data_IF_124577880660
#
_entry.id   IF_124577880660
#
_cell.length_a   1.000
_cell.length_b   1.000
_cell.length_c   1.000
_cell.angle_alpha   90.00
_cell.angle_beta   90.00
_cell.angle_gamma   90.00
#
_symmetry.space_group_name_H-M   'P 1'
#
loop_
_entity.id
_entity.type
_entity.pdbx_description
1 polymer ?
#
# COMPACT_ATOMS: atom_id res chain seq x y z
N UNK A 1 -2.80 11.51 -14.70
CA UNK A 1 -3.97 10.84 -14.73
C UNK A 1 -4.12 9.67 -14.35
N UNK A 2 -4.90 8.47 -14.47
CA UNK A 2 -4.90 7.56 -14.84
C UNK A 2 -4.71 7.01 -16.41
N UNK A 3 -4.43 5.83 -16.87
CA UNK A 3 -4.92 5.55 -18.26
C UNK A 3 -6.20 5.22 -18.03
N UNK A 4 -6.86 5.78 -19.78
CA UNK A 4 -8.05 5.39 -20.05
C UNK A 4 -9.16 4.17 -19.86
N UNK A 5 -7.74 3.40 -20.32
CA UNK A 5 -7.91 1.95 -20.06
C UNK A 5 -8.40 1.29 -18.82
N UNK A 6 -8.19 1.70 -17.35
CA UNK A 6 -8.64 1.18 -16.06
C UNK A 6 -10.15 1.54 -15.91
N UNK A 7 -10.74 0.69 -15.42
CA UNK A 7 -11.81 0.06 -15.41
C UNK A 7 -12.24 1.82 -13.97
N UNK A 8 -12.59 2.41 -14.14
CA UNK A 8 -13.50 3.84 -13.46
C UNK A 8 -13.91 3.40 -11.98
N UNK A 9 -14.80 2.08 -12.04
CA UNK A 9 -15.31 1.90 -10.70
C UNK A 9 -14.14 0.87 -10.31
N UNK A 10 -13.27 0.44 -10.31
CA UNK A 10 -12.29 -0.51 -10.18
C UNK A 10 -10.95 0.55 -9.27
N UNK A 11 -10.60 1.22 -10.31
CA UNK A 11 -9.44 2.31 -9.85
C UNK A 11 -9.84 3.97 -10.10
N UNK A 12 -9.22 4.80 -8.89
CA UNK A 12 -9.37 6.28 -8.97
C UNK A 12 -8.09 6.61 -8.72
N UNK A 13 -7.88 7.77 -8.92
CA UNK A 13 -6.62 8.55 -9.11
C UNK A 13 -6.38 9.98 -8.55
N UNK A 14 -6.01 10.59 -7.19
CA UNK A 14 -5.46 12.10 -7.38
C UNK A 14 -4.38 12.35 -7.09
N UNK A 15 -3.96 12.83 -8.41
CA UNK A 15 -2.75 13.46 -8.48
C UNK A 15 -1.92 14.21 -7.33
N UNK A 16 -2.95 14.92 -6.19
CA UNK A 16 -2.61 15.86 -5.44
C UNK A 16 -3.84 15.48 -4.27
N UNK A 17 -3.83 14.64 -4.07
CA UNK A 17 -4.20 14.45 -2.39
C UNK A 17 -3.92 14.96 -1.12
N UNK A 18 -2.41 15.31 -1.17
CA UNK A 18 -1.73 15.96 -0.21
C UNK A 18 -1.32 17.05 -1.01
N UNK A 19 -0.91 18.48 -0.54
CA UNK A 19 0.05 19.05 -0.83
C UNK A 19 0.99 18.66 -0.91
N UNK A 20 2.66 19.72 -1.75
CA UNK A 20 3.93 19.24 -1.48
C UNK A 20 4.28 19.09 -0.10
N UNK A 21 4.03 20.39 0.88
CA UNK A 21 4.92 20.48 2.16
C UNK A 21 3.95 19.67 2.81
N UNK A 22 2.64 19.08 2.91
CA UNK A 22 2.31 18.30 3.94
C UNK A 22 3.12 17.14 3.69
N UNK A 23 2.85 16.46 2.66
CA UNK A 23 3.36 15.01 1.94
C UNK A 23 4.89 15.24 2.24
N UNK A 24 5.71 16.19 2.15
CA UNK A 24 6.97 16.30 2.37
C UNK A 24 7.36 16.46 3.73
N UNK A 25 6.32 17.05 4.77
CA UNK A 25 6.63 16.70 6.21
C UNK A 25 6.21 15.71 6.64
N UNK A 26 5.23 14.75 6.38
CA UNK A 26 4.22 13.64 6.38
C UNK A 26 5.72 12.46 5.78
N UNK A 27 6.29 12.74 4.97
CA UNK A 27 7.42 11.41 5.04
C UNK A 27 8.82 11.38 5.44
N UNK A 28 9.06 13.02 6.07
CA UNK A 28 9.87 13.22 7.17
C UNK A 28 9.79 11.90 8.33
N UNK A 29 8.55 12.85 8.99
CA UNK A 29 7.85 12.13 9.95
C UNK A 29 7.77 10.68 10.03
N UNK A 30 7.54 10.02 8.94
CA UNK A 30 7.16 8.74 8.75
C UNK A 30 8.83 8.05 9.11
N UNK A 31 9.63 8.42 8.00
CA UNK A 31 10.92 8.04 7.87
C UNK A 31 11.56 7.75 9.10
N UNK A 32 11.24 8.74 9.51
CA UNK A 32 12.87 8.86 11.40
C UNK A 32 11.67 8.44 12.73
N UNK A 33 10.41 8.35 12.58
CA UNK A 33 9.88 8.15 13.51
C UNK A 33 8.67 6.59 13.46
N UNK A 34 9.02 5.94 12.44
CA UNK A 34 8.21 4.54 12.60
C UNK A 34 9.50 3.74 12.82
N UNK A 35 9.13 2.26 13.88
CA UNK A 35 9.78 1.73 13.76
C UNK A 35 9.70 0.39 12.84
N UNK A 36 10.78 0.79 11.63
CA UNK A 36 10.96 0.03 10.38
C UNK A 36 11.29 -1.63 10.59
N UNK A 37 10.32 -2.33 10.05
CA UNK A 37 10.83 -3.75 10.11
C UNK A 37 11.31 -4.33 8.65
N UNK A 38 12.28 -5.49 8.74
CA UNK A 38 12.23 -5.79 7.72
C UNK A 38 12.47 -7.60 7.54
N UNK A 39 11.16 -8.39 7.57
CA UNK A 39 11.08 -9.78 7.67
C UNK A 39 11.74 -10.29 6.72
N UNK A 40 11.63 -11.45 6.82
CA UNK A 40 12.29 -12.34 5.74
C UNK A 40 11.02 -13.57 5.38
N UNK A 41 10.89 -13.48 3.98
CA UNK A 41 10.31 -14.66 3.47
C UNK A 41 10.85 -15.95 3.28
N UNK A 42 10.38 -17.02 3.44
CA UNK A 42 11.06 -18.36 2.77
C UNK A 42 10.97 -18.71 1.08
N UNK A 43 11.47 -18.46 -0.03
CA UNK A 43 11.33 -18.38 -1.02
C UNK A 43 12.19 -19.51 -2.18
N UNK A 44 12.06 -20.71 -2.67
CA UNK A 44 13.54 -21.30 -3.44
C UNK A 44 13.66 -21.96 -1.93
N UNK A 45 13.57 -22.53 -0.92
CA UNK A 45 14.40 -23.17 0.10
C UNK A 45 14.99 -22.36 0.76
N UNK A 46 15.15 -20.80 0.68
CA UNK A 46 16.50 -19.90 1.51
C UNK A 46 15.19 -18.91 2.06
N UNK A 47 15.65 -18.35 3.23
CA UNK A 47 15.25 -17.30 3.19
C UNK A 47 15.49 -16.29 3.23
N UNK A 48 14.85 -15.05 2.74
CA UNK A 48 15.15 -13.76 1.86
C UNK A 48 14.68 -12.50 2.72
N UNK A 49 15.13 -11.84 2.79
CA UNK A 49 14.50 -10.55 3.45
C UNK A 49 13.93 -9.83 2.92
N UNK A 50 12.50 -9.69 3.03
CA UNK A 50 11.89 -8.31 1.79
C UNK A 50 12.35 -7.38 1.22
N UNK A 51 12.59 -7.49 -0.15
CA UNK A 51 12.96 -6.04 -0.63
C UNK A 51 12.55 -4.95 -0.24
N UNK A 52 12.15 -4.19 1.29
CA UNK A 52 11.42 -3.37 1.32
C UNK A 52 11.50 -3.06 2.86
N UNK A 53 11.44 -1.86 3.75
CA UNK A 53 11.47 -2.14 5.20
C UNK A 53 9.70 -2.00 5.10
N UNK A 54 9.03 -2.59 6.09
CA UNK A 54 7.38 -2.08 6.78
C UNK A 54 6.99 -1.82 8.06
N UNK A 55 6.13 -1.22 7.87
CA UNK A 55 5.60 -1.03 9.97
C UNK A 55 3.91 -1.31 9.45
N UNK A 56 3.38 -1.99 9.93
CA UNK A 56 1.90 -2.23 10.41
C UNK A 56 1.76 -1.58 11.77
N UNK A 57 0.59 -0.77 11.22
CA UNK A 57 -0.47 0.53 12.51
C UNK A 57 -1.73 -0.20 11.91
N UNK A 58 -2.72 -0.66 13.12
CA UNK A 58 -3.75 -0.38 12.89
C UNK A 58 -4.61 -0.65 14.38
N UNK A 59 -5.59 -0.62 14.80
CA UNK A 59 -6.77 -0.67 15.57
C UNK A 59 -5.56 -2.06 16.52
N UNK A 60 -6.39 -2.08 17.78
CA UNK A 60 -6.12 -3.42 18.68
C UNK A 60 -6.61 -4.33 17.88
N UNK A 61 -7.90 -4.57 17.53
CA UNK A 61 -8.84 -5.64 16.95
C UNK A 61 -8.31 -6.12 15.65
N UNK A 62 -7.42 -4.83 14.85
CA UNK A 62 -6.84 -5.51 13.24
C UNK A 62 -5.51 -6.39 13.41
N UNK A 63 -5.88 -7.15 14.68
CA UNK A 63 -4.49 -8.00 14.49
C UNK A 63 -4.85 -9.43 13.45
N UNK A 64 -3.48 -9.48 12.95
CA UNK A 64 -4.01 -11.23 12.19
C UNK A 64 -2.54 -11.63 12.05
N UNK A 65 -3.07 -13.10 11.53
CA UNK A 65 -1.80 -14.32 11.92
C UNK A 65 -1.85 -14.40 9.73
N UNK A 66 -0.02 -14.04 9.77
CA UNK A 66 0.52 -14.53 8.19
C UNK A 66 1.28 -15.53 8.66
N UNK A 67 1.64 -16.91 7.70
CA UNK A 67 2.69 -17.60 7.88
C UNK A 67 2.80 -18.07 9.46
N UNK A 68 2.11 -17.91 10.19
CA UNK A 68 2.13 -18.19 11.99
C UNK A 68 3.20 -17.50 12.21
N UNK A 69 3.17 -15.96 11.78
CA UNK A 69 3.57 -14.96 12.69
C UNK A 69 2.20 -13.86 12.82
N UNK A 70 2.17 -13.69 14.16
CA UNK A 70 0.67 -12.68 14.45
C UNK A 70 1.51 -11.07 13.88
N UNK A 71 1.36 -10.55 13.43
CA UNK A 71 1.33 -9.54 13.37
C UNK A 71 0.47 -8.42 13.80
N UNK A 72 1.41 -8.05 15.04
CA UNK A 72 0.45 -7.22 16.49
C UNK A 72 0.71 -5.55 15.38
N UNK A 73 -0.83 -5.01 15.40
CA UNK A 73 -0.39 -3.40 15.03
C UNK A 73 0.08 -2.86 15.99
N UNK A 74 1.09 -1.67 15.33
CA UNK A 74 1.67 -0.81 15.91
C UNK A 74 0.20 0.26 16.37
N UNK A 75 0.17 1.00 17.73
CA UNK A 75 -1.08 2.28 17.77
C UNK A 75 -0.77 3.26 16.49
N UNK A 76 -1.78 4.20 16.15
CA UNK A 76 -1.59 4.60 14.96
C UNK A 76 -0.95 6.25 15.47
N UNK A 77 0.56 6.48 15.06
CA UNK A 77 0.63 8.10 14.94
C UNK A 77 -0.21 9.19 14.96
N UNK A 78 -0.26 10.21 15.60
CA UNK A 78 -1.31 11.08 15.12
C UNK A 78 -1.56 11.74 13.86
N UNK A 79 -0.42 11.71 13.05
CA UNK A 79 -0.77 12.25 11.48
C UNK A 79 -1.62 11.08 10.63
N UNK A 80 -1.35 9.92 10.95
CA UNK A 80 -1.81 8.54 10.38
C UNK A 80 -3.27 8.48 10.73
N UNK A 81 -3.47 8.99 12.29
CA UNK A 81 -5.15 8.70 12.26
C UNK A 81 -6.01 9.80 12.09
N UNK A 82 -5.43 11.20 11.99
CA UNK A 82 -6.22 11.99 10.88
C UNK A 82 -6.06 11.53 9.61
N UNK A 83 -5.33 11.05 9.24
CA UNK A 83 -4.98 10.58 7.62
C UNK A 83 -6.43 9.81 7.48
N UNK A 84 -6.67 8.48 8.47
CA UNK A 84 -7.44 7.59 8.38
C UNK A 84 -9.02 8.06 8.12
N UNK A 85 -9.10 9.13 9.00
CA UNK A 85 -10.35 9.53 9.62
C UNK A 85 -10.84 10.25 8.47
N UNK A 86 -9.80 11.00 8.08
CA UNK A 86 -10.72 12.01 6.71
C UNK A 86 -10.55 11.22 5.77
N UNK A 87 -10.13 9.67 5.17
CA UNK A 87 -10.12 8.85 4.25
C UNK A 87 -11.46 8.07 4.60
N UNK A 88 -11.70 7.57 5.48
CA UNK A 88 -13.15 7.37 6.11
C UNK A 88 -14.50 7.90 5.39
N UNK A 89 -14.18 9.19 6.49
CA UNK A 89 -15.66 10.20 5.99
C UNK A 89 -15.18 10.59 4.35
N UNK A 90 -14.34 10.47 3.48
CA UNK A 90 -14.67 10.51 1.95
C UNK A 90 -14.61 9.71 1.09
N UNK A 91 -14.56 8.50 1.52
CA UNK A 91 -14.67 7.47 1.15
C UNK A 91 -15.72 6.49 1.29
N UNK A 92 -16.60 6.94 2.39
CA UNK A 92 -17.45 5.97 3.10
C UNK A 92 -17.15 5.04 3.28
N UNK A 93 -15.58 4.71 3.90
CA UNK A 93 -15.39 3.39 4.55
C UNK A 93 -14.64 3.31 6.21
N UNK A 94 -14.29 2.45 6.13
CA UNK A 94 -14.15 1.85 7.88
C UNK A 94 -12.69 1.26 8.05
N UNK A 95 -11.55 2.12 7.61
CA UNK A 95 -9.88 1.75 7.06
C UNK A 95 -9.61 1.75 8.81
N UNK A 96 -9.33 0.16 9.36
CA UNK A 96 -8.69 -0.42 10.66
C UNK A 96 -7.14 -0.15 10.73
N UNK A 97 -6.65 -0.01 9.75
CA UNK A 97 -5.19 -0.51 9.34
C UNK A 97 -4.54 -0.17 8.49
N UNK A 98 -3.46 0.43 8.17
CA UNK A 98 -2.02 0.49 6.95
C UNK A 98 -1.25 -0.42 7.32
N UNK A 99 -0.27 -0.52 6.25
CA UNK A 99 0.36 -1.29 5.81
C UNK A 99 1.52 0.17 5.36
N UNK A 100 2.65 0.20 5.86
CA UNK A 100 3.42 1.45 5.31
C UNK A 100 4.27 0.88 4.86
N UNK A 101 4.86 1.14 3.75
CA UNK A 101 6.15 0.28 2.94
C UNK A 101 7.25 1.40 2.92
N UNK A 102 8.23 1.02 2.75
CA UNK A 102 9.43 2.00 2.56
C UNK A 102 10.50 1.70 1.66
N UNK A 103 10.50 1.81 0.96
CA UNK A 103 11.19 1.46 -0.58
C UNK A 103 12.71 2.38 -0.55
N UNK A 104 13.92 2.29 0.00
CA UNK A 104 14.74 3.13 0.35
C UNK A 104 15.28 3.95 -1.15
N UNK A 105 15.42 2.66 -2.17
CA UNK A 105 15.57 3.17 -3.70
C UNK A 105 15.13 2.35 -4.26
N UNK A 106 15.16 2.68 -5.85
CA UNK A 106 14.95 1.71 -6.63
C UNK A 106 15.15 0.40 -6.63
N UNK A 107 16.17 -0.44 -5.94
CA UNK A 107 16.10 -1.71 -5.84
C UNK A 107 15.47 -2.41 -4.54
N UNK A 108 14.40 -1.51 -4.02
CA UNK A 108 13.42 -2.16 -3.26
C UNK A 108 12.45 -2.24 -4.17
N UNK A 109 11.96 -3.33 -3.42
CA UNK A 109 10.81 -3.97 -4.91
C UNK A 109 9.15 -4.56 -4.38
N UNK A 110 8.05 -4.52 -5.07
CA UNK A 110 7.18 -5.46 -4.41
C UNK A 110 6.74 -6.32 -5.84
N UNK A 111 6.45 -7.83 -5.56
CA UNK A 111 6.52 -8.58 -6.97
C UNK A 111 4.80 -8.77 -7.08
N UNK A 112 4.61 -9.29 -8.36
CA UNK A 112 3.23 -9.53 -8.69
C UNK A 112 2.60 -10.20 -7.22
N UNK A 113 1.40 -9.90 -7.33
CA UNK A 113 0.54 -9.81 -5.95
C UNK A 113 -0.89 -9.16 -5.87
N UNK A 114 -1.70 -9.43 -5.81
CA UNK A 114 -3.41 -8.72 -5.23
C UNK A 114 -3.53 -8.89 -3.85
N UNK A 115 -3.81 -8.01 -3.19
CA UNK A 115 -4.83 -7.91 -1.87
C UNK A 115 -5.70 -8.73 -1.64
N UNK A 116 -5.60 -10.01 -1.99
CA UNK A 116 -6.81 -10.76 -1.58
C UNK A 116 -6.79 -11.69 -0.52
N UNK A 117 -6.08 -11.31 0.69
CA UNK A 117 -6.63 -11.82 1.83
C UNK A 117 -7.73 -12.23 2.18
N UNK A 118 -8.07 -13.40 2.80
CA UNK A 118 -9.83 -13.38 3.39
C UNK A 118 -10.61 -12.33 4.36
N UNK A 119 -9.14 -11.78 5.62
CA UNK A 119 -9.73 -10.94 6.30
C UNK A 119 -9.79 -9.37 5.24
N UNK A 120 -9.83 -9.03 4.34
CA UNK A 120 -10.38 -8.10 3.85
C UNK A 120 -11.63 -8.02 2.94
N UNK A 121 -11.96 -9.18 3.08
CA UNK A 121 -13.58 -9.76 1.80
C UNK A 121 -13.72 -9.65 0.79
N UNK A 122 -14.83 -9.72 0.08
CA UNK A 122 -14.32 -10.25 -1.07
C UNK A 122 -14.37 -9.05 -2.15
N UNK A 123 -14.71 -7.74 -2.05
CA UNK A 123 -14.10 -6.44 -2.69
C UNK A 123 -13.82 -5.21 -1.49
N UNK A 124 -12.16 -5.54 -1.52
CA UNK A 124 -12.19 -4.46 -0.45
C UNK A 124 -12.06 -3.19 -1.16
N UNK A 125 -12.01 -2.30 -0.48
CA UNK A 125 -11.40 -0.78 -0.90
C UNK A 125 -10.11 -0.90 0.00
N UNK A 126 -9.42 -0.22 -1.08
CA UNK A 126 -8.15 0.13 -0.59
C UNK A 126 -7.03 1.37 -0.93
N UNK A 127 -7.12 2.43 0.34
CA UNK A 127 -6.26 3.58 -0.54
C UNK A 127 -4.82 4.03 -0.21
N UNK A 128 -4.03 3.82 -1.00
CA UNK A 128 -2.81 3.57 -1.12
C UNK A 128 -2.45 5.07 -1.28
N UNK A 129 -1.95 5.50 -0.73
CA UNK A 129 -0.79 7.00 -0.21
C UNK A 129 1.00 7.11 -0.75
N UNK A 130 0.92 8.12 -1.88
CA UNK A 130 2.56 7.86 -2.05
C UNK A 130 3.43 8.93 -1.40
N UNK A 131 4.47 8.59 -1.00
CA UNK A 131 5.14 10.06 -0.54
C UNK A 131 6.91 9.50 -1.05
N UNK A 132 7.31 10.72 -1.39
CA UNK A 132 8.80 10.65 -1.71
C UNK A 132 9.05 10.68 -3.71
N UNK A 133 9.72 9.98 -3.81
CA UNK A 133 10.05 9.25 -5.01
C UNK A 133 8.80 8.54 -5.82
N UNK A 134 8.78 9.04 -6.88
CA UNK A 134 8.23 8.50 -8.28
C UNK A 134 8.17 6.99 -8.24
N UNK A 135 7.41 6.63 -8.26
CA UNK A 135 7.55 4.83 -9.18
C UNK A 135 6.68 4.40 -9.88
N UNK A 136 6.83 3.80 -11.07
CA UNK A 136 6.07 2.98 -12.26
C UNK A 136 5.42 1.96 -11.25
N UNK A 137 3.97 1.78 -10.73
CA UNK A 137 2.98 0.86 -10.44
C UNK A 137 2.63 0.01 -11.41
N UNK A 138 2.69 -1.02 -11.55
CA UNK A 138 2.41 -1.76 -12.81
C UNK A 138 0.65 -2.34 -12.29
N UNK A 139 -0.06 -2.58 -13.09
CA UNK A 139 -1.03 -3.50 -12.87
C UNK A 139 -1.48 -4.32 -14.08
N UNK A 140 -1.76 -5.17 -13.56
CA UNK A 140 -1.57 -6.75 -14.94
C UNK A 140 -3.04 -6.98 -14.43
N UNK A 141 -4.18 -7.26 -15.45
CA UNK A 141 -5.18 -7.89 -15.87
C UNK A 141 -4.67 -9.37 -15.68
N UNK A 142 -5.14 -10.10 -14.95
CA UNK A 142 -5.30 -11.25 -14.84
C UNK A 142 -5.26 -12.49 -15.51
N UNK A 143 -6.55 -12.22 -16.58
CA UNK A 143 -6.80 -13.00 -17.88
C UNK A 143 -5.87 -12.29 -18.83
N UNK A 144 -6.24 -11.51 -19.79
CA UNK A 144 -5.36 -10.55 -21.00
C UNK A 144 -4.09 -10.53 -20.88
N UNK A 145 -3.19 -10.58 -19.84
CA UNK A 145 -2.40 -10.23 -19.14
C UNK A 145 -1.34 -9.20 -19.62
N UNK A 146 -2.17 -8.14 -19.91
CA UNK A 146 -2.20 -6.45 -20.74
C UNK A 146 -1.75 -6.20 -19.26
N UNK A 147 -0.88 -5.25 -19.09
CA UNK A 147 0.46 -4.45 -18.21
C UNK A 147 -0.54 -3.15 -18.59
N UNK A 148 -0.70 -2.39 -17.49
CA UNK A 148 -0.77 -0.77 -17.09
C UNK A 148 0.21 -0.12 -16.22
N UNK A 149 1.05 0.90 -16.99
CA UNK A 149 1.73 1.47 -16.02
C UNK A 149 1.22 3.00 -15.01
N UNK A 150 1.28 3.13 -14.33
CA UNK A 150 0.43 4.03 -13.20
C UNK A 150 2.01 4.65 -12.67
N UNK A 151 1.96 5.88 -12.92
CA UNK A 151 3.16 6.56 -12.15
C UNK A 151 2.71 7.03 -10.79
N UNK A 152 2.88 6.89 -9.74
CA UNK A 152 2.55 7.05 -8.28
C UNK A 152 3.31 8.01 -7.83
N UNK A 153 3.43 9.26 -7.66
CA UNK A 153 3.57 10.98 -7.47
C UNK A 153 3.72 10.98 -5.74
N UNK A 154 4.68 12.08 -5.26
CA UNK A 154 4.83 12.30 -4.07
C UNK A 154 2.93 13.00 -3.80
N UNK A 155 3.05 12.69 -2.79
CA UNK A 155 1.30 13.36 -2.46
C UNK A 155 0.17 12.90 -3.15
N UNK A 156 0.16 11.42 -4.10
CA UNK A 156 -0.66 11.22 -5.08
C UNK A 156 -1.35 9.97 -4.48
N UNK A 157 -2.88 9.96 -4.35
CA UNK A 157 -3.69 8.83 -3.59
C UNK A 157 -4.54 7.84 -5.11
N UNK A 158 -4.19 6.78 -4.63
CA UNK A 158 -4.39 5.42 -6.07
C UNK A 158 -5.32 4.68 -4.89
N UNK A 159 -7.04 4.93 -5.58
CA UNK A 159 -8.01 3.92 -4.80
C UNK A 159 -8.46 2.71 -5.76
N UNK A 160 -7.87 1.68 -4.91
CA UNK A 160 -8.50 -0.09 -6.14
C UNK A 160 -9.62 -0.31 -4.86
N UNK A 161 -10.95 -0.54 -5.76
CA UNK A 161 -11.87 -0.95 -5.03
C UNK A 161 -12.45 -1.88 -6.00
N UNK A 162 -13.59 -2.58 -5.42
CA UNK A 162 -14.79 -3.10 -6.23
C UNK A 162 -13.96 -4.47 -6.51
N UNK A 163 -14.32 -4.83 -7.60
CA UNK A 163 -13.37 -6.56 -8.39
C UNK A 163 -11.95 -6.24 -8.40
N UNK A 164 -10.88 -5.05 -8.42
CA UNK A 164 -9.95 -4.36 -8.42
C UNK A 164 -8.55 -5.46 -8.18
N UNK A 165 -8.70 -6.13 -7.17
CA UNK A 165 -8.34 -7.66 -6.49
C UNK A 165 -8.34 -8.98 -6.88
N UNK A 166 -9.79 -8.95 -7.88
CA UNK A 166 -10.21 -10.22 -8.33
C UNK A 166 -9.29 -10.16 -9.79
N UNK A 167 -9.62 -9.10 -10.62
CA UNK A 167 -9.22 -9.10 -12.05
C UNK A 167 -8.11 -8.38 -12.36
N UNK A 168 -6.81 -7.98 -11.21
CA UNK A 168 -5.97 -7.34 -11.78
C UNK A 168 -4.91 -7.91 -10.38
N UNK A 169 -3.25 -7.80 -10.66
CA UNK A 169 -2.52 -8.33 -9.70
C UNK A 169 -2.06 -6.59 -9.96
N UNK A 170 -0.55 -6.90 -8.77
CA UNK A 170 -0.61 -5.50 -9.41
C UNK A 170 1.59 -5.76 -8.39
N UNK A 171 2.18 -4.27 -8.90
CA UNK A 171 3.66 -4.84 -8.53
C UNK A 171 4.79 -3.21 -8.72
N UNK A 172 5.62 -3.53 -7.99
CA UNK A 172 6.23 -2.17 -7.45
C UNK A 172 7.94 -2.71 -8.36
N UNK A 173 8.15 -3.00 -9.62
CA UNK A 173 9.77 -3.48 -10.19
C UNK A 173 10.61 -2.63 -9.68
N UNK A 174 11.78 -3.34 -9.87
CA UNK A 174 12.82 -2.82 -9.29
C UNK A 174 13.28 -1.73 -10.90
N UNK A 175 13.58 -0.29 -10.10
CA UNK A 175 14.00 0.38 -10.64
C UNK A 175 15.40 1.28 -10.94
N UNK A 176 16.16 0.46 -11.26
CA UNK A 176 17.52 0.95 -11.02
C UNK A 176 18.59 2.44 -11.09
N UNK A 177 17.22 3.45 -11.75
CA UNK A 177 17.66 4.42 -12.08
C UNK A 177 17.19 5.44 -10.55
N UNK A 178 16.28 5.25 -9.90
CA UNK A 178 15.64 6.16 -8.60
C UNK A 178 16.41 5.51 -7.57
N UNK A 179 17.07 6.79 -7.16
CA UNK A 179 17.94 6.93 -5.64
C UNK A 179 17.52 7.32 -4.55
N UNK A 180 16.38 7.96 -4.77
CA UNK A 180 16.00 8.98 -3.23
C UNK A 180 14.73 7.13 -3.09
N UNK A 181 14.32 7.33 -1.65
CA UNK A 181 13.41 6.63 -0.90
C UNK A 181 11.33 7.30 -1.75
N UNK A 182 10.78 6.41 -1.37
CA UNK A 182 9.91 6.22 -1.51
C UNK A 182 8.68 5.48 -0.15
N UNK A 183 7.97 6.39 0.44
CA UNK A 183 6.97 5.87 1.21
C UNK A 183 5.49 5.14 1.06
N UNK A 184 4.79 4.52 0.75
CA UNK A 184 3.68 3.82 0.65
C UNK A 184 2.75 3.75 1.72
N UNK A 185 1.29 4.31 2.36
CA UNK A 185 0.83 3.89 2.71
C UNK A 185 -0.26 3.23 2.37
N UNK A 186 -0.78 2.24 2.45
CA UNK A 186 -1.82 1.01 2.25
C UNK A 186 -3.07 1.34 3.00
N UNK A 187 -4.04 1.98 3.05
CA UNK A 187 -5.03 1.99 4.31
C UNK A 187 -6.26 0.58 3.96
N UNK A 188 -6.34 -0.25 5.19
CA UNK A 188 -7.44 -1.23 4.43
C UNK A 188 -7.89 -1.45 5.42
N UNK A 189 -9.60 -2.08 5.70
CA UNK A 189 -10.12 -2.53 6.79
C UNK A 189 -10.59 -4.25 6.76
N UNK A 190 -9.42 -4.21 7.89
CA UNK A 190 -9.36 -5.71 8.30
C UNK A 190 -10.74 -6.47 9.16
N UNK A 191 -11.63 -7.36 8.90
CA UNK A 191 -12.24 -8.49 8.88
C UNK A 191 -11.44 -9.47 9.87
N UNK A 192 -11.23 -9.59 11.39
CA UNK A 192 -10.63 -10.31 12.07
C UNK A 192 -12.09 -11.39 12.33
N UNK A 193 -13.44 -10.97 12.13
CA UNK A 193 -14.49 -12.62 12.10
C UNK A 193 -14.44 -12.93 10.26
N UNK A 194 -13.68 -12.81 9.29
CA UNK A 194 -13.38 -13.72 8.50
C UNK A 194 -12.50 -14.30 8.53
N UNK A 195 -11.68 -15.13 9.35
CA UNK A 195 -10.75 -15.96 9.52
C UNK A 195 -10.93 -17.28 10.11
#
# INVERSE_FOLDING_TARGET
MLPDELPADMFHYQLQALSADKATQLYHYLRDNLAWQQPSIHVFGKWHPIPRLQAYIGDPDSAYEYSKQVFSPMPWPEPLARMRERLNNQLGCKFNAVLVNYYRNGLDSMGWHADDEPELGAQPTIASLSLGALRKFKLRHKHSRVVTDVPLRHGSLLIMKGQSQQHFEHSLPKQRKVTQGRINLTFRHIDASLL
#
